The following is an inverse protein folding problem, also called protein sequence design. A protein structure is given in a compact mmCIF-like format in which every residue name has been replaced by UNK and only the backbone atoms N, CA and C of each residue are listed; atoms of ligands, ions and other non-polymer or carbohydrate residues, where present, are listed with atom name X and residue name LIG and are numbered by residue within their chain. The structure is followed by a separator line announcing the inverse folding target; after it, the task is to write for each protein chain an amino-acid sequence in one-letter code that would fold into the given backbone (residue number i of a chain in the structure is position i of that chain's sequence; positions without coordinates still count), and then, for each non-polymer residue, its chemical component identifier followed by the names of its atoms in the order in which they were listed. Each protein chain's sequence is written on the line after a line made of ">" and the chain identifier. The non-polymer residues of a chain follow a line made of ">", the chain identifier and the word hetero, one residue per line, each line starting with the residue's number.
data_IF_031803266073
#
_entry.id   IF_031803266073
#
_cell.length_a   1.000
_cell.length_b   1.000
_cell.length_c   1.000
_cell.angle_alpha   90.00
_cell.angle_beta   90.00
_cell.angle_gamma   90.00
#
_symmetry.space_group_name_H-M   'P 1'
#
loop_
_entity.id
_entity.type
_entity.pdbx_description
1 polymer ?
#
# COMPACT_ATOMS: atom_id res chain seq x y z
N UNK A 1 10.30 13.81 38.96
CA UNK A 1 10.77 12.34 38.86
C UNK A 1 9.73 11.52 38.65
N UNK A 2 9.01 11.18 37.39
CA UNK A 2 7.65 9.87 37.04
C UNK A 2 7.98 9.14 38.51
N UNK A 3 6.26 8.86 39.00
CA UNK A 3 5.97 7.33 39.25
C UNK A 3 6.31 6.45 38.15
N UNK A 4 7.36 5.82 37.52
CA UNK A 4 6.95 5.31 35.84
C UNK A 4 6.39 4.15 36.42
N UNK A 5 4.87 4.24 36.57
CA UNK A 5 3.88 3.18 35.70
C UNK A 5 4.25 1.80 34.61
N UNK A 6 4.88 1.23 34.93
CA UNK A 6 5.16 0.34 33.69
C UNK A 6 4.48 0.08 32.66
N UNK A 7 2.96 0.01 33.03
CA UNK A 7 1.79 -0.01 32.36
C UNK A 7 1.68 1.19 31.21
N UNK A 8 1.75 2.39 31.69
CA UNK A 8 1.50 3.52 30.92
C UNK A 8 2.70 3.62 30.31
N UNK A 9 4.13 3.24 30.32
CA UNK A 9 5.11 2.88 29.14
C UNK A 9 4.52 2.16 28.51
N UNK A 10 4.27 0.68 28.73
CA UNK A 10 4.08 0.19 27.48
C UNK A 10 2.55 0.60 26.53
N UNK A 11 1.46 1.15 26.75
CA UNK A 11 0.64 1.58 26.33
C UNK A 11 1.24 2.73 25.84
N UNK A 12 1.75 3.64 26.10
CA UNK A 12 2.53 4.83 24.55
C UNK A 12 3.41 4.54 23.92
N UNK A 13 4.06 3.06 24.11
CA UNK A 13 4.77 2.22 23.15
C UNK A 13 3.76 1.62 22.12
N UNK A 14 3.10 1.13 22.75
CA UNK A 14 1.70 0.02 22.26
C UNK A 14 1.31 1.60 20.46
N UNK A 15 1.09 2.25 20.98
CA UNK A 15 0.22 3.64 20.13
C UNK A 15 1.36 3.87 19.48
N UNK A 16 2.28 4.40 19.51
CA UNK A 16 3.59 4.75 18.68
C UNK A 16 3.95 3.62 17.70
N UNK A 17 3.88 2.24 18.09
CA UNK A 17 4.13 1.28 16.62
C UNK A 17 2.89 0.97 15.94
N UNK A 18 1.96 1.20 16.74
CA UNK A 18 0.79 1.47 15.51
C UNK A 18 0.91 2.20 14.97
N UNK A 19 1.29 3.81 15.61
CA UNK A 19 1.24 4.96 13.89
C UNK A 19 2.13 4.71 12.86
N UNK A 20 3.53 3.89 13.83
CA UNK A 20 4.80 3.85 13.08
C UNK A 20 3.85 2.91 11.47
N UNK A 21 3.45 1.74 12.14
CA UNK A 21 3.21 0.64 10.83
C UNK A 21 2.39 1.12 10.02
N UNK A 22 1.02 1.81 10.20
CA UNK A 22 0.21 2.90 9.45
C UNK A 22 0.64 3.72 8.48
N UNK A 23 1.43 4.52 8.99
CA UNK A 23 2.44 5.20 8.02
C UNK A 23 3.58 4.34 7.01
N UNK A 24 4.02 3.06 7.46
CA UNK A 24 4.93 2.15 6.42
C UNK A 24 4.37 1.97 5.68
N UNK A 25 2.62 1.47 6.08
CA UNK A 25 2.13 0.67 5.26
C UNK A 25 1.62 1.76 3.94
N UNK A 26 0.98 2.90 4.38
CA UNK A 26 0.76 4.23 3.59
C UNK A 26 1.52 4.49 2.53
N UNK A 27 3.44 4.78 3.01
CA UNK A 27 4.13 4.91 2.45
C UNK A 27 4.55 3.83 1.38
N UNK A 28 4.70 2.50 1.81
CA UNK A 28 4.81 1.44 0.97
C UNK A 28 4.06 1.06 0.00
N UNK A 29 2.63 1.31 -0.06
CA UNK A 29 1.55 1.50 -1.00
C UNK A 29 2.16 2.83 -1.96
N UNK A 30 1.86 4.03 -1.86
CA UNK A 30 2.53 4.69 -2.33
C UNK A 30 3.85 4.68 -3.19
N UNK A 31 4.84 3.80 -3.15
CA UNK A 31 5.70 3.48 -3.67
C UNK A 31 5.53 2.47 -4.46
N UNK A 32 4.78 1.91 -4.54
CA UNK A 32 4.32 0.70 -5.40
C UNK A 32 3.25 1.22 -6.17
N UNK A 33 2.83 2.24 -6.10
CA UNK A 33 1.85 2.85 -7.32
C UNK A 33 3.18 4.11 -7.90
N UNK A 34 3.75 4.27 -7.52
CA UNK A 34 4.77 5.35 -8.35
C UNK A 34 6.18 4.46 -9.33
N UNK A 35 6.19 3.51 -8.73
CA UNK A 35 7.24 2.63 -9.89
C UNK A 35 5.93 2.38 -10.97
N UNK A 36 4.83 1.76 -10.49
CA UNK A 36 3.82 1.17 -11.54
C UNK A 36 3.65 2.77 -12.53
N UNK A 37 3.59 3.72 -11.84
CA UNK A 37 3.13 5.04 -12.87
C UNK A 37 4.60 5.49 -13.50
N UNK A 38 5.65 5.06 -13.22
CA UNK A 38 7.05 5.11 -14.41
C UNK A 38 7.14 4.11 -15.78
N UNK A 39 6.33 3.02 -14.75
CA UNK A 39 6.78 1.85 -16.09
C UNK A 39 5.40 1.87 -17.19
N UNK A 40 4.01 2.87 -16.43
CA UNK A 40 3.03 2.78 -17.29
C UNK A 40 3.16 3.29 -18.99
N UNK A 41 4.16 4.44 -18.85
CA UNK A 41 4.28 5.26 -20.63
C UNK A 41 5.01 4.29 -21.40
N UNK A 42 6.15 3.29 -20.78
CA UNK A 42 6.79 2.52 -21.83
C UNK A 42 5.58 1.14 -21.80
N UNK A 43 4.77 0.56 -20.99
CA UNK A 43 3.73 -0.32 -21.39
C UNK A 43 2.94 0.25 -22.63
N UNK A 44 2.30 1.57 -22.39
CA UNK A 44 1.71 2.16 -23.63
C UNK A 44 1.76 2.08 -24.71
N UNK A 45 3.56 2.66 -24.70
CA UNK A 45 3.80 2.30 -26.62
C UNK A 45 4.42 1.28 -26.70
N UNK A 46 5.13 0.36 -25.92
CA UNK A 46 5.18 -0.67 -26.52
C UNK A 46 3.77 -1.74 -26.90
N UNK A 47 2.79 -1.88 -25.52
CA UNK A 47 1.79 -3.23 -25.17
C UNK A 47 0.70 -2.35 -26.03
N UNK A 48 0.30 -0.90 -26.07
CA UNK A 48 -0.95 -0.99 -26.55
C UNK A 48 -0.77 -0.64 -27.73
N UNK A 49 0.25 -0.69 -29.03
CA UNK A 49 0.38 -0.02 -30.18
C UNK A 49 0.87 -1.83 -30.79
N UNK A 50 0.14 -2.22 -30.53
CA UNK A 50 0.13 -3.90 -31.38
C UNK A 50 -0.90 -4.67 -30.97
N UNK A 51 -1.20 -6.02 -31.77
CA UNK A 51 -2.18 -6.94 -31.71
C UNK A 51 -2.66 -7.62 -29.95
N UNK A 52 -3.50 -7.21 -29.61
CA UNK A 52 -3.84 -7.92 -28.43
C UNK A 52 -4.07 -9.56 -28.52
N UNK A 53 -3.18 -9.80 -27.79
CA UNK A 53 -2.64 -11.33 -27.77
C UNK A 53 -3.13 -11.65 -26.24
N UNK A 54 -3.87 -13.10 -25.60
CA UNK A 54 -4.23 -13.52 -24.67
C UNK A 54 -3.22 -13.24 -23.83
N UNK A 55 -1.68 -13.71 -24.32
CA UNK A 55 -0.72 -13.16 -22.91
C UNK A 55 -0.80 -11.57 -22.40
N UNK A 56 -1.14 -10.84 -23.41
CA UNK A 56 -1.00 -9.54 -22.81
C UNK A 56 -2.39 -9.54 -21.91
N UNK A 57 -3.45 -9.56 -22.35
CA UNK A 57 -4.62 -9.82 -21.46
C UNK A 57 -4.35 -10.08 -19.81
N UNK A 58 -3.58 -11.45 -20.28
CA UNK A 58 -3.18 -12.12 -18.50
C UNK A 58 -2.11 -11.39 -17.72
N UNK A 59 -1.62 -10.76 -19.08
CA UNK A 59 -0.03 -9.65 -18.09
C UNK A 59 -1.12 -8.64 -17.64
N UNK A 60 -2.02 -7.91 -17.86
CA UNK A 60 -2.47 -6.75 -17.88
C UNK A 60 -3.61 -7.25 -16.40
N UNK A 61 -4.11 -8.51 -16.72
CA UNK A 61 -5.12 -8.74 -15.75
C UNK A 61 -3.86 -9.42 -14.29
N UNK A 62 -3.22 -9.68 -14.75
CA UNK A 62 -1.80 -9.95 -13.01
C UNK A 62 -1.17 -8.77 -12.50
N UNK A 63 -1.17 -7.72 -13.28
CA UNK A 63 -0.62 -6.26 -12.89
C UNK A 63 -1.48 -5.45 -12.77
N UNK A 64 -2.47 -5.36 -12.72
CA UNK A 64 -3.98 -4.51 -12.32
C UNK A 64 -4.59 -5.59 -11.14
N UNK A 65 -4.47 -7.14 -11.04
CA UNK A 65 -4.91 -6.95 -9.54
C UNK A 65 -3.75 -7.11 -8.56
N UNK A 66 -2.87 -7.34 -8.46
CA UNK A 66 -2.15 -6.33 -7.20
C UNK A 66 -2.29 -5.10 -6.42
N UNK A 67 -2.44 -3.77 -7.26
CA UNK A 67 -3.27 -3.02 -6.92
C UNK A 67 -4.37 -2.92 -6.44
N UNK A 68 -5.16 -3.34 -7.32
CA UNK A 68 -6.56 -3.99 -6.86
C UNK A 68 -7.16 -4.54 -5.75
N UNK A 69 -5.72 -5.86 -5.35
CA UNK A 69 -6.70 -6.66 -4.03
C UNK A 69 -6.01 -5.96 -2.80
N UNK A 70 -4.88 -4.96 -3.06
CA UNK A 70 -4.03 -3.96 -1.73
C UNK A 70 -4.69 -3.00 -1.09
N UNK A 71 -6.07 -1.99 -2.21
CA UNK A 71 -6.63 -1.32 -2.13
C UNK A 71 -7.47 -1.40 -0.80
N UNK A 72 -8.13 -2.64 -0.68
CA UNK A 72 -9.14 -2.92 0.65
C UNK A 72 -8.04 -2.79 1.90
N UNK A 73 -7.23 -3.56 1.53
CA UNK A 73 -5.74 -3.42 2.82
C UNK A 73 -5.95 -2.24 3.67
N UNK A 74 -5.22 -1.00 2.84
CA UNK A 74 -5.20 0.34 3.11
C UNK A 74 -6.88 1.06 3.50
N UNK A 75 -7.97 0.84 2.74
CA UNK A 75 -8.98 1.38 3.51
C UNK A 75 -9.50 0.29 4.90
N UNK A 76 -9.39 -0.53 4.85
CA UNK A 76 -9.20 -1.40 6.17
C UNK A 76 -8.11 -0.41 8.03
N UNK A 77 -7.49 -0.24 7.27
CA UNK A 77 -6.08 0.11 7.82
C UNK A 77 -6.62 2.01 8.18
N UNK A 78 -7.01 2.68 7.57
CA UNK A 78 -7.68 4.49 7.31
C UNK A 78 -8.38 3.97 8.19
N UNK A 79 -9.65 3.03 7.94
CA UNK A 79 -10.84 2.85 8.38
C UNK A 79 -10.46 2.80 10.17
N UNK A 80 -9.34 2.02 10.65
CA UNK A 80 -9.02 1.94 11.86
C UNK A 80 -8.48 3.11 12.56
N UNK A 81 -7.81 3.45 11.50
CA UNK A 81 -6.88 5.24 11.98
C UNK A 81 -7.67 6.45 11.75
N UNK A 82 -9.03 6.11 11.44
CA UNK A 82 -9.72 7.45 11.48
C UNK A 82 -11.45 7.41 12.61
N UNK A 83 -11.35 5.85 13.75
CA UNK A 83 -11.92 5.75 14.51
C UNK A 83 -11.19 5.86 15.71
N UNK A 84 -9.95 6.28 15.99
CA UNK A 84 -8.97 6.17 17.37
C UNK A 84 -8.45 7.93 17.41
#
# INVERSE_FOLDING_TARGET
>A
MSSSNPLLKSIADQFFNLHVCSLFTVSGYCLLIYDWLLTFPDEVNYMWNGRLTTVRALYFFNRYTAPLVSTPAHRVLVSCADWM
#
